data_IF_467621461966
#
_entry.id   IF_467621461966
#
_cell.length_a   1.000
_cell.length_b   1.000
_cell.length_c   1.000
_cell.angle_alpha   90.00
_cell.angle_beta   90.00
_cell.angle_gamma   90.00
#
_symmetry.space_group_name_H-M   'P 1'
#
loop_
_entity.id
_entity.type
_entity.pdbx_description
1 polymer ?
#
# COMPACT_ATOMS: atom_id res chain seq x y z
N UNK A 1 -6.27 -0.47 -36.42
CA UNK A 1 -4.70 -0.30 -35.57
C UNK A 1 -5.20 0.49 -34.45
N UNK A 2 -5.41 -0.01 -33.47
CA UNK A 2 -5.46 -0.03 -32.20
C UNK A 2 -4.60 0.98 -31.13
N UNK A 3 -4.23 2.00 -31.04
CA UNK A 3 -3.24 2.83 -30.71
C UNK A 3 -3.44 2.58 -29.14
N UNK A 4 -2.76 1.20 -28.54
CA UNK A 4 -2.93 1.01 -26.91
C UNK A 4 -2.04 2.71 -26.65
N UNK A 5 -2.37 3.52 -25.77
CA UNK A 5 -1.91 4.56 -25.27
C UNK A 5 -1.25 4.21 -24.15
N UNK A 6 -0.33 3.94 -24.02
CA UNK A 6 0.34 3.99 -22.76
C UNK A 6 0.55 5.43 -22.17
N UNK A 7 -0.06 5.33 -21.16
CA UNK A 7 -0.28 6.88 -20.30
C UNK A 7 -1.73 6.84 -19.49
N UNK A 8 -2.97 6.03 -20.58
CA UNK A 8 -3.67 5.89 -19.32
C UNK A 8 -3.48 6.09 -17.77
N UNK A 9 -3.58 6.70 -17.04
CA UNK A 9 -3.69 6.56 -15.54
C UNK A 9 -4.49 5.06 -15.29
N UNK A 10 -3.90 3.73 -14.92
CA UNK A 10 -4.45 2.58 -14.66
C UNK A 10 -5.73 2.71 -13.55
N UNK A 11 -7.20 3.17 -14.24
CA UNK A 11 -8.38 3.55 -13.36
C UNK A 11 -8.78 2.37 -12.44
N UNK A 12 -7.67 1.69 -11.57
CA UNK A 12 -8.06 0.36 -10.87
C UNK A 12 -9.79 0.79 -9.99
N UNK A 13 -10.17 -0.19 -10.12
CA UNK A 13 -11.15 -0.26 -9.15
C UNK A 13 -10.46 -0.01 -7.81
N UNK A 14 -11.16 0.86 -7.17
CA UNK A 14 -10.15 1.40 -5.56
C UNK A 14 -10.58 0.71 -4.78
N UNK A 15 -10.95 -1.15 -4.70
CA UNK A 15 -11.28 -2.31 -3.84
C UNK A 15 -10.46 -1.71 -2.77
N UNK A 16 -10.86 -2.27 -1.62
CA UNK A 16 -10.08 -2.20 -0.40
C UNK A 16 -9.01 -3.38 -0.91
N UNK A 17 -9.16 -4.60 -0.90
CA UNK A 17 -8.43 -5.62 -1.09
C UNK A 17 -6.89 -4.92 -2.51
N UNK A 18 -7.35 -4.19 -3.26
CA UNK A 18 -6.23 -3.54 -3.93
C UNK A 18 -5.34 -2.59 -3.32
N UNK A 19 -5.85 -1.57 -2.62
CA UNK A 19 -5.23 -1.34 -1.56
C UNK A 19 -4.62 -1.41 -0.31
N UNK A 20 -4.77 -2.59 0.24
CA UNK A 20 -3.87 -3.49 0.61
C UNK A 20 -2.93 -3.85 0.12
N UNK A 21 -3.10 -4.50 -0.89
CA UNK A 21 -2.01 -5.24 -1.73
C UNK A 21 -0.75 -4.08 -2.10
N UNK A 22 -1.27 -3.22 -2.23
CA UNK A 22 -0.54 -1.58 -2.69
C UNK A 22 0.20 -1.39 -0.83
N UNK A 23 -0.61 -1.38 -0.29
CA UNK A 23 0.08 -0.89 0.70
C UNK A 23 1.49 -2.03 1.22
N UNK A 24 1.16 -3.42 1.34
CA UNK A 24 2.15 -4.15 1.64
C UNK A 24 2.89 -4.21 0.82
N UNK A 25 3.20 -4.42 -0.16
CA UNK A 25 4.21 -3.52 -1.69
C UNK A 25 5.06 -2.65 -1.48
N UNK A 26 4.73 -1.50 -0.43
CA UNK A 26 5.04 -0.21 0.01
C UNK A 26 5.53 -0.73 0.95
N UNK A 27 5.24 -1.40 2.11
CA UNK A 27 5.58 -2.06 3.27
C UNK A 27 7.03 -2.53 3.44
N UNK A 28 6.93 -3.55 2.16
CA UNK A 28 8.37 -4.45 1.79
C UNK A 28 9.30 -3.38 1.37
N UNK A 29 8.91 -2.56 0.66
CA UNK A 29 9.89 -1.46 -0.45
C UNK A 29 10.81 -0.72 0.91
N UNK A 30 9.97 -0.57 1.63
CA UNK A 30 10.19 0.62 2.96
C UNK A 30 11.50 -0.39 3.77
N UNK A 31 10.95 -1.71 4.19
CA UNK A 31 11.96 -2.93 4.39
C UNK A 31 13.36 -2.89 3.60
N UNK A 32 13.15 -2.58 2.69
CA UNK A 32 14.40 -3.20 1.47
C UNK A 32 14.78 -1.88 1.67
N UNK A 33 14.76 -1.12 1.79
CA UNK A 33 15.38 0.55 1.29
C UNK A 33 16.14 0.92 2.72
N UNK A 34 15.72 -0.29 3.86
CA UNK A 34 16.84 0.02 4.89
C UNK A 34 18.41 -0.40 4.69
N UNK A 35 19.15 0.57 5.26
CA UNK A 35 20.41 0.16 4.79
C UNK A 35 21.35 -0.76 5.70
N UNK A 36 22.10 -1.36 5.38
CA UNK A 36 22.41 -2.66 6.75
C UNK A 36 22.86 -2.43 7.78
N UNK A 37 22.33 -3.24 8.97
CA UNK A 37 22.02 -3.08 9.78
C UNK A 37 21.73 -1.97 10.77
N UNK A 38 20.57 -1.20 9.73
CA UNK A 38 19.57 -0.35 10.32
C UNK A 38 18.44 -1.25 10.88
N UNK A 39 17.68 -0.72 12.16
CA UNK A 39 16.61 -1.68 12.12
C UNK A 39 14.97 -0.89 11.56
N UNK A 40 14.57 -1.76 11.12
CA UNK A 40 12.62 -1.16 11.05
C UNK A 40 11.99 -0.15 11.79
N UNK A 41 11.93 0.87 11.85
CA UNK A 41 11.11 1.51 13.06
C UNK A 41 9.61 2.06 12.57
N UNK A 42 8.76 0.97 13.13
CA UNK A 42 7.40 0.90 12.38
C UNK A 42 6.79 1.83 12.62
N UNK A 43 6.68 3.28 13.47
CA UNK A 43 6.22 4.07 14.19
C UNK A 43 6.50 5.04 12.91
N UNK A 44 7.41 5.12 12.21
CA UNK A 44 8.15 5.64 10.64
C UNK A 44 7.51 5.03 9.46
N UNK A 45 7.14 4.24 9.60
CA UNK A 45 6.33 3.23 8.22
C UNK A 45 4.87 4.17 7.65
N UNK A 46 5.06 4.90 6.85
CA UNK A 46 3.59 5.45 6.46
C UNK A 46 2.80 4.16 5.91
N UNK A 47 3.26 3.68 5.36
CA UNK A 47 2.54 1.93 4.72
C UNK A 47 1.95 1.42 5.57
N UNK A 48 2.83 1.28 7.10
CA UNK A 48 1.91 0.50 8.24
C UNK A 48 0.42 1.32 8.84
N UNK A 49 0.98 2.73 8.98
CA UNK A 49 0.37 3.03 9.67
C UNK A 49 -0.94 3.19 8.58
N UNK A 50 -1.14 3.41 7.56
CA UNK A 50 -2.10 3.45 6.44
C UNK A 50 -3.09 2.19 6.33
N UNK A 51 -1.95 0.66 6.30
CA UNK A 51 -2.90 -0.44 6.76
C UNK A 51 -3.48 -0.73 7.99
N UNK A 52 -3.10 0.12 9.30
CA UNK A 52 -3.65 -0.25 10.05
C UNK A 52 -4.88 0.73 9.59
N UNK A 53 -5.27 1.72 9.61
CA UNK A 53 -5.93 2.40 9.37
C UNK A 53 -7.05 1.79 8.47
N UNK A 54 -6.48 1.37 7.28
CA UNK A 54 -7.43 0.32 6.25
C UNK A 54 -8.26 -0.65 7.13
N UNK A 55 -7.45 -1.11 8.06
CA UNK A 55 -7.94 -2.60 8.77
C UNK A 55 -9.08 -1.82 10.04
N UNK A 56 -9.20 -0.99 10.41
CA UNK A 56 -9.80 -0.11 11.57
C UNK A 56 -10.90 -0.07 11.00
N UNK A 57 -10.94 0.65 9.59
CA UNK A 57 -12.24 1.27 8.72
C UNK A 57 -12.80 0.29 8.59
N UNK A 58 -12.26 -1.20 8.19
CA UNK A 58 -12.88 -2.38 7.63
C UNK A 58 -13.57 -2.96 8.72
N UNK A 59 -12.92 -2.96 9.89
CA UNK A 59 -14.07 -3.40 11.64
C UNK A 59 -15.07 -2.54 11.93
N UNK A 60 -14.09 -1.37 11.71
CA UNK A 60 -15.80 -0.49 12.39
C UNK A 60 -16.95 -0.97 10.84
N UNK A 61 -17.20 -1.21 10.20
CA UNK A 61 -18.49 -1.36 8.89
C UNK A 61 -18.79 -2.79 9.37
N UNK A 62 -18.44 -3.57 10.23
CA UNK A 62 -19.13 -4.75 10.48
C UNK A 62 -19.38 -4.73 12.40
N UNK A 63 -19.53 -4.05 12.68
CA UNK A 63 -19.87 -3.83 13.93
C UNK A 63 -21.44 -2.71 14.24
#
# INVERSE_FOLDING_TARGET
MDTHRFGRKLKLPSTAAIKHQFLLMQLQDEIKALPPGQAFNQNNSVALIKLRRLIAKSSAHLA
#
